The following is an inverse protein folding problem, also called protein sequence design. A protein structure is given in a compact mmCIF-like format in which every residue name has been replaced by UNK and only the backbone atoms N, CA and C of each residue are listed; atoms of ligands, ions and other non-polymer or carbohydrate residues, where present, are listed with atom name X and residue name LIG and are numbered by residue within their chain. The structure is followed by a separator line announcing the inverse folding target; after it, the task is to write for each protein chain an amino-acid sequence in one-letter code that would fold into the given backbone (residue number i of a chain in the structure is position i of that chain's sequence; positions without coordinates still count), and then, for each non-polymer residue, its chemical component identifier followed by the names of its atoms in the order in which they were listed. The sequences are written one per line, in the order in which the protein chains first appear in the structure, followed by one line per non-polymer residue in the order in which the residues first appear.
data_IF_322567653526
#
_entry.id   IF_322567653526
#
_cell.length_a   1.000
_cell.length_b   1.000
_cell.length_c   1.000
_cell.angle_alpha   90.00
_cell.angle_beta   90.00
_cell.angle_gamma   90.00
#
_symmetry.space_group_name_H-M   'P 1'
#
loop_
_entity.id
_entity.type
_entity.pdbx_description
1 polymer ?
#
# COMPACT_ATOMS: atom_id res chain seq x y z
N UNK A 1 14.77 23.85 -17.19
CA UNK A 1 15.79 22.65 -17.62
C UNK A 1 14.84 21.72 -18.39
N UNK A 2 13.92 21.11 -17.91
CA UNK A 2 13.62 19.58 -18.23
C UNK A 2 12.99 19.78 -19.96
N UNK A 3 12.15 20.78 -20.51
CA UNK A 3 11.28 20.59 -21.68
C UNK A 3 12.52 20.79 -22.84
N UNK A 4 13.87 20.70 -22.70
CA UNK A 4 15.19 20.99 -23.77
C UNK A 4 15.80 19.15 -24.20
N UNK A 5 15.77 18.18 -23.77
CA UNK A 5 16.67 17.29 -23.61
C UNK A 5 15.79 15.54 -23.50
N UNK A 6 15.22 15.37 -24.41
CA UNK A 6 13.94 14.38 -23.61
C UNK A 6 14.40 13.46 -24.67
N UNK A 7 15.57 13.40 -24.87
CA UNK A 7 15.93 12.02 -26.02
C UNK A 7 17.24 11.21 -25.79
N UNK A 8 17.69 11.53 -25.25
CA UNK A 8 18.75 10.28 -24.73
C UNK A 8 19.21 10.37 -22.59
N UNK A 9 18.56 10.97 -22.36
CA UNK A 9 18.86 10.69 -20.42
C UNK A 9 18.30 9.01 -20.17
N UNK A 10 18.86 8.90 -19.68
CA UNK A 10 18.70 7.36 -18.61
C UNK A 10 17.23 7.14 -17.65
N UNK A 11 16.69 6.48 -17.30
CA UNK A 11 15.70 6.36 -16.10
C UNK A 11 16.43 6.98 -14.67
N UNK A 12 17.50 6.25 -14.92
CA UNK A 12 18.63 6.40 -13.60
C UNK A 12 18.61 8.77 -13.41
N UNK A 13 19.69 8.80 -14.38
CA UNK A 13 19.55 10.43 -14.11
C UNK A 13 18.57 11.26 -13.94
N UNK A 14 17.33 10.46 -14.68
CA UNK A 14 15.78 11.27 -14.58
C UNK A 14 15.47 11.41 -13.40
N UNK A 15 15.72 9.91 -12.45
CA UNK A 15 15.66 9.83 -11.21
C UNK A 15 16.54 11.15 -10.23
N UNK A 16 17.43 10.36 -10.66
CA UNK A 16 18.14 11.58 -9.91
C UNK A 16 18.20 13.03 -9.92
N UNK A 17 17.97 13.59 -10.94
CA UNK A 17 17.44 14.95 -11.37
C UNK A 17 16.45 14.96 -10.77
N UNK A 18 14.86 14.49 -10.58
CA UNK A 18 13.87 14.28 -10.06
C UNK A 18 14.24 14.50 -8.33
N UNK A 19 15.33 13.89 -7.98
CA UNK A 19 15.77 13.83 -6.40
C UNK A 19 16.41 15.58 -5.98
N UNK A 20 17.47 15.88 -6.83
CA UNK A 20 17.81 16.90 -6.53
C UNK A 20 16.93 18.29 -7.04
N UNK A 21 16.04 17.77 -8.04
CA UNK A 21 14.83 18.94 -7.84
C UNK A 21 13.72 19.17 -6.78
N UNK A 22 13.75 17.92 -6.43
CA UNK A 22 12.57 18.03 -5.14
C UNK A 22 13.16 18.37 -3.75
N UNK A 23 14.71 18.12 -3.52
CA UNK A 23 15.89 18.51 -2.54
C UNK A 23 16.09 19.70 -2.19
N UNK A 24 15.87 20.28 -3.41
CA UNK A 24 16.13 22.00 -3.53
C UNK A 24 15.00 22.55 -2.82
N UNK A 25 13.55 21.78 -2.68
CA UNK A 25 12.72 22.13 -2.03
C UNK A 25 11.99 22.35 -0.78
N UNK A 26 11.40 22.58 -0.31
CA UNK A 26 11.45 22.31 1.17
C UNK A 26 9.64 21.47 1.18
N UNK A 27 9.74 20.86 2.30
CA UNK A 27 8.37 19.64 2.01
C UNK A 27 7.24 20.17 1.70
N UNK A 28 6.50 19.64 0.78
CA UNK A 28 4.65 20.50 0.55
C UNK A 28 5.00 22.05 0.05
N UNK A 29 6.30 22.43 -0.90
CA UNK A 29 6.29 23.13 -1.71
C UNK A 29 5.96 22.62 -3.05
N UNK A 30 5.13 22.94 -4.18
CA UNK A 30 4.44 23.03 -5.10
C UNK A 30 5.80 22.16 -5.96
N UNK A 31 7.46 23.16 -6.33
CA UNK A 31 8.08 22.26 -6.47
C UNK A 31 8.20 20.73 -6.64
N UNK A 32 8.27 20.59 -5.46
CA UNK A 32 8.35 18.85 -5.22
C UNK A 32 6.91 17.76 -5.98
N UNK A 33 6.17 18.70 -5.91
CA UNK A 33 4.84 18.17 -6.74
C UNK A 33 5.40 18.00 -8.24
N UNK A 34 5.67 19.17 -9.04
CA UNK A 34 6.06 19.65 -10.36
C UNK A 34 6.88 18.49 -10.25
N UNK A 35 8.02 18.04 -9.80
CA UNK A 35 9.04 17.21 -9.92
C UNK A 35 8.67 15.87 -9.80
N UNK A 36 7.82 15.09 -9.12
CA UNK A 36 7.33 13.65 -9.18
C UNK A 36 6.37 13.58 -9.95
N UNK A 37 5.25 14.65 -10.50
CA UNK A 37 4.78 14.62 -11.63
C UNK A 37 5.71 14.38 -13.17
N UNK A 38 6.30 15.56 -13.20
CA UNK A 38 7.72 15.66 -13.84
C UNK A 38 8.39 13.98 -14.33
N UNK A 39 8.94 13.55 -13.63
CA UNK A 39 9.12 12.06 -13.44
C UNK A 39 8.40 11.30 -13.78
N UNK A 40 7.06 11.09 -13.07
CA UNK A 40 5.86 10.17 -13.61
C UNK A 40 5.85 10.24 -14.96
N UNK A 41 5.38 11.53 -15.60
CA UNK A 41 4.77 11.67 -16.98
C UNK A 41 6.00 11.01 -18.11
N UNK A 42 7.52 11.25 -17.55
CA UNK A 42 8.50 10.79 -18.20
C UNK A 42 8.79 9.38 -18.39
N UNK A 43 8.91 8.37 -16.86
CA UNK A 43 8.15 7.08 -16.46
C UNK A 43 7.28 6.52 -17.42
N UNK A 44 5.83 7.36 -17.25
CA UNK A 44 5.18 6.81 -18.25
C UNK A 44 5.12 7.11 -20.10
N UNK A 45 5.65 8.07 -20.38
CA UNK A 45 6.27 7.91 -21.88
C UNK A 45 7.18 7.12 -22.30
N UNK A 46 8.22 6.40 -20.99
CA UNK A 46 8.78 5.78 -21.56
C UNK A 46 8.72 4.47 -21.28
N UNK A 47 8.13 4.11 -20.51
CA UNK A 47 6.90 2.80 -20.44
C UNK A 47 6.47 2.38 -21.64
N UNK A 48 5.83 3.36 -22.33
CA UNK A 48 4.99 3.71 -23.52
C UNK A 48 5.61 3.57 -24.61
N UNK A 49 7.28 4.49 -24.48
CA UNK A 49 7.83 4.38 -25.82
C UNK A 49 8.61 2.75 -26.33
N UNK A 50 9.30 2.38 -25.01
CA UNK A 50 9.92 1.12 -24.83
C UNK A 50 9.30 -0.71 -25.33
N UNK A 51 8.00 -0.18 -25.96
CA UNK A 51 7.37 -1.34 -26.95
C UNK A 51 8.76 -1.79 -28.14
N UNK A 52 9.97 -1.07 -28.56
CA UNK A 52 11.38 -1.65 -28.82
C UNK A 52 12.03 -1.73 -28.29
N UNK A 53 13.39 -2.47 -27.80
CA UNK A 53 14.56 -2.32 -27.35
C UNK A 53 14.78 -2.32 -25.49
N UNK A 54 16.42 -2.95 -25.52
CA UNK A 54 16.41 -2.82 -24.25
C UNK A 54 17.90 -2.68 -24.05
N UNK A 55 17.76 -1.98 -22.10
CA UNK A 55 19.00 -2.73 -21.52
C UNK A 55 20.56 -2.18 -22.03
N UNK A 56 21.51 -1.88 -20.72
CA UNK A 56 21.88 -1.92 -19.52
C UNK A 56 22.29 -0.84 -18.28
N UNK A 57 22.09 -1.12 -17.19
CA UNK A 57 23.05 -1.05 -15.96
C UNK A 57 24.18 -0.11 -15.45
N UNK A 58 24.30 0.62 -14.15
CA UNK A 58 25.34 0.06 -13.30
C UNK A 58 25.47 1.81 -12.25
N UNK A 59 26.27 2.09 -11.49
CA UNK A 59 26.83 1.12 -10.18
C UNK A 59 27.54 1.95 -9.31
N UNK A 60 27.36 1.42 -7.78
CA UNK A 60 28.19 1.65 -6.69
C UNK A 60 28.94 2.98 -5.90
N UNK A 61 28.69 2.56 -4.41
CA UNK A 61 30.23 3.02 -3.56
C UNK A 61 29.54 3.59 -1.68
N UNK A 62 30.31 3.10 -1.20
CA UNK A 62 30.52 3.13 0.23
C UNK A 62 30.03 4.64 1.49
N UNK A 63 30.15 4.80 2.44
CA UNK A 63 31.53 5.15 3.42
C UNK A 63 31.70 4.48 4.40
N UNK A 64 33.07 4.89 5.06
CA UNK A 64 33.47 4.99 6.27
C UNK A 64 33.05 6.48 7.92
N UNK A 65 32.87 6.32 9.03
CA UNK A 65 33.33 6.74 10.05
C UNK A 65 32.72 6.40 11.12
N UNK A 66 33.60 6.68 12.24
CA UNK A 66 33.33 6.40 13.66
C UNK A 66 32.93 6.79 14.90
N UNK A 67 32.80 7.79 14.59
CA UNK A 67 32.23 8.75 15.70
C UNK A 67 31.20 8.70 15.91
N UNK A 68 29.79 8.29 15.02
CA UNK A 68 28.48 8.21 15.09
C UNK A 68 27.70 6.68 15.54
N UNK A 69 28.33 5.97 15.71
CA UNK A 69 27.78 4.30 15.87
C UNK A 69 26.94 4.35 16.43
N UNK A 70 26.77 4.76 17.87
CA UNK A 70 25.80 4.45 19.13
C UNK A 70 24.32 5.41 18.56
N UNK A 71 24.24 6.22 17.90
CA UNK A 71 22.72 7.39 17.64
C UNK A 71 22.68 6.50 15.88
N UNK A 72 23.79 5.76 15.59
CA UNK A 72 23.11 5.16 13.80
C UNK A 72 22.10 3.78 14.56
N UNK A 73 23.11 3.61 15.62
CA UNK A 73 22.39 2.09 15.93
C UNK A 73 20.99 2.42 16.78
N UNK A 74 20.17 3.41 17.54
CA UNK A 74 19.27 4.26 17.84
C UNK A 74 18.21 4.39 16.93
N UNK A 75 18.79 4.95 15.90
CA UNK A 75 17.86 5.16 14.72
C UNK A 75 17.60 4.08 14.35
N UNK A 76 18.43 3.08 13.94
CA UNK A 76 18.15 1.46 13.38
C UNK A 76 17.29 0.82 13.85
N UNK A 77 17.30 0.98 15.70
CA UNK A 77 16.21 0.00 16.73
C UNK A 77 14.57 1.10 16.52
N UNK A 78 15.16 2.08 16.48
CA UNK A 78 13.72 3.11 15.98
C UNK A 78 13.07 2.77 14.75
N UNK A 79 13.64 2.60 13.63
CA UNK A 79 13.36 2.22 12.37
C UNK A 79 13.06 0.36 12.56
N UNK A 80 13.50 -0.08 13.23
CA UNK A 80 12.98 -1.76 13.15
C UNK A 80 12.07 -1.53 14.19
N UNK A 81 11.56 -1.31 15.21
CA UNK A 81 10.15 -0.75 16.22
C UNK A 81 9.42 -0.88 15.40
N UNK A 82 9.36 0.13 14.19
CA UNK A 82 8.28 0.96 13.59
C UNK A 82 7.55 -0.03 12.26
N UNK A 83 9.03 -0.25 11.63
CA UNK A 83 8.72 -1.41 10.77
C UNK A 83 8.15 -2.29 11.28
N UNK A 84 7.58 -2.79 11.91
CA UNK A 84 7.51 -4.03 12.37
C UNK A 84 5.24 -3.78 12.23
N UNK A 85 5.13 -2.82 12.02
CA UNK A 85 3.65 -2.04 12.05
C UNK A 85 3.30 -1.94 10.70
N UNK A 86 4.31 -2.03 9.53
CA UNK A 86 3.68 -1.72 8.16
C UNK A 86 4.58 -3.54 7.25
N UNK A 87 4.15 -3.58 6.28
CA UNK A 87 4.41 -4.85 5.53
C UNK A 87 5.85 -4.89 5.16
N UNK A 88 6.53 -6.31 4.86
CA UNK A 88 7.85 -6.59 5.24
C UNK A 88 9.10 -6.24 3.67
N UNK A 89 7.95 -5.86 2.64
CA UNK A 89 8.35 -5.70 1.50
C UNK A 89 7.56 -4.12 1.34
N UNK A 90 7.85 -3.09 0.27
CA UNK A 90 7.68 -2.07 0.07
C UNK A 90 7.86 -1.71 -1.47
N UNK A 91 7.03 -1.64 -2.54
CA UNK A 91 7.89 -1.05 -3.59
C UNK A 91 8.01 0.50 -3.92
N UNK A 92 9.82 0.97 -3.72
CA UNK A 92 9.52 2.33 -4.17
C UNK A 92 9.64 2.55 -5.83
N UNK A 93 8.40 3.10 -5.40
CA UNK A 93 7.78 3.80 -6.91
C UNK A 93 8.64 4.74 -7.39
N UNK A 94 9.51 5.42 -7.38
CA UNK A 94 10.60 5.87 -8.37
C UNK A 94 11.39 5.09 -9.07
N UNK A 95 11.52 4.19 -8.62
CA UNK A 95 12.59 3.44 -9.34
C UNK A 95 12.09 1.74 -9.99
N UNK A 96 10.84 1.46 -9.24
CA UNK A 96 10.04 0.02 -9.39
C UNK A 96 10.37 -0.94 -9.01
N UNK A 97 11.50 -0.94 -7.84
CA UNK A 97 12.07 -1.96 -7.11
C UNK A 97 11.38 -2.59 -6.21
N UNK A 98 11.30 -3.85 -5.49
CA UNK A 98 11.06 -4.54 -4.45
C UNK A 98 12.30 -4.33 -3.73
N UNK A 99 11.27 -3.58 -1.67
CA UNK A 99 12.51 -3.27 -1.11
C UNK A 99 12.47 -4.08 0.05
N UNK A 100 13.07 -4.91 0.85
CA UNK A 100 13.08 -5.86 1.84
C UNK A 100 13.32 -4.88 3.04
N UNK A 101 13.36 -5.27 4.33
CA UNK A 101 13.71 -4.38 5.38
C UNK A 101 14.98 -3.49 5.21
N UNK A 102 16.20 -4.37 4.97
CA UNK A 102 17.59 -3.65 4.93
C UNK A 102 17.55 -2.51 3.80
N UNK A 103 16.95 -2.98 2.47
CA UNK A 103 16.78 -1.80 1.32
C UNK A 103 15.93 -0.93 1.69
N UNK A 104 14.68 -0.46 2.27
CA UNK A 104 14.11 0.26 3.00
C UNK A 104 14.74 1.02 4.21
N UNK A 105 15.70 0.64 5.31
CA UNK A 105 16.72 1.08 6.35
C UNK A 105 17.57 1.88 5.02
N UNK A 106 18.16 1.45 3.81
CA UNK A 106 19.35 1.77 3.01
C UNK A 106 19.01 2.94 2.71
N UNK A 107 17.33 3.17 2.00
CA UNK A 107 17.06 4.24 1.68
C UNK A 107 16.88 5.48 2.39
N UNK A 108 16.12 5.23 3.80
CA UNK A 108 15.94 6.08 4.78
C UNK A 108 17.18 6.95 5.52
N UNK A 109 18.57 5.78 5.45
CA UNK A 109 19.98 6.35 5.85
C UNK A 109 20.70 7.42 4.98
N UNK A 110 20.18 7.06 3.62
CA UNK A 110 20.10 8.00 2.36
C UNK A 110 19.36 9.29 1.95
N UNK A 111 18.73 9.47 3.16
CA UNK A 111 17.21 10.68 3.10
C UNK A 111 17.82 11.91 3.65
N UNK A 112 17.02 12.79 3.04
CA UNK A 112 17.54 14.30 3.97
C UNK A 112 17.13 14.54 5.21
N UNK A 113 16.04 13.34 5.03
CA UNK A 113 15.07 12.87 7.19
C UNK A 113 16.33 12.69 7.89
N UNK A 114 16.97 11.84 7.48
CA UNK A 114 17.93 10.85 8.38
C UNK A 114 19.46 11.82 8.32
N UNK A 115 19.90 12.50 7.32
CA UNK A 115 20.79 13.70 7.89
C UNK A 115 20.14 15.10 8.62
N UNK A 116 19.11 15.47 8.41
CA UNK A 116 18.88 16.09 9.25
C UNK A 116 18.55 15.74 10.93
N UNK A 117 18.02 14.14 11.08
CA UNK A 117 18.20 13.98 12.30
C UNK A 117 19.51 13.49 13.03
N UNK A 118 20.68 13.61 12.40
CA UNK A 118 21.72 13.48 12.74
C UNK A 118 22.64 14.82 12.66
N UNK A 119 21.69 15.55 12.07
CA UNK A 119 22.33 17.13 13.02
C UNK A 119 21.82 17.76 13.79
N UNK A 120 20.68 17.29 14.14
CA UNK A 120 19.75 17.76 15.64
C UNK A 120 20.21 17.38 16.93
N UNK A 121 21.21 16.06 16.86
CA UNK A 121 21.76 15.08 18.01
C UNK A 121 21.90 16.19 19.43
N UNK A 122 22.49 17.20 18.70
CA UNK A 122 23.06 18.45 20.41
C UNK A 122 21.89 18.68 21.19
N UNK A 123 20.76 19.06 20.58
CA UNK A 123 19.64 19.58 21.04
C UNK A 123 18.41 18.60 21.71
N UNK A 124 18.33 17.52 22.23
CA UNK A 124 17.42 16.99 22.55
C UNK A 124 17.94 16.26 24.14
N UNK A 125 16.63 16.06 24.66
CA UNK A 125 16.54 14.88 25.74
C UNK A 125 16.26 14.09 25.10
N UNK A 126 16.70 12.36 25.55
CA UNK A 126 16.44 11.78 25.16
C UNK A 126 15.35 10.83 24.62
N UNK A 127 14.15 11.18 25.21
CA UNK A 127 12.85 10.86 25.03
C UNK A 127 12.36 11.92 23.80
N UNK A 128 12.07 12.79 23.45
CA UNK A 128 11.95 13.53 22.68
C UNK A 128 12.74 13.46 21.47
N UNK A 129 13.73 13.15 21.51
CA UNK A 129 14.62 12.30 20.20
C UNK A 129 13.77 11.29 19.81
N UNK A 130 13.99 10.24 20.52
CA UNK A 130 13.29 9.19 20.02
C UNK A 130 11.42 9.27 19.99
N UNK A 131 10.49 10.07 19.37
CA UNK A 131 9.66 11.13 18.96
C UNK A 131 10.11 11.40 17.62
N UNK A 132 10.85 12.14 17.48
CA UNK A 132 11.45 12.88 16.07
C UNK A 132 12.06 11.89 15.25
N UNK A 133 12.67 11.05 15.85
CA UNK A 133 13.14 9.70 14.86
C UNK A 133 12.03 9.29 14.37
N UNK A 134 11.14 8.91 15.51
CA UNK A 134 9.49 8.11 14.87
C UNK A 134 8.83 8.85 14.20
N UNK A 135 8.44 9.88 14.70
CA UNK A 135 8.12 10.63 12.96
C UNK A 135 8.07 10.71 11.98
N UNK A 136 9.50 10.92 11.86
CA UNK A 136 10.63 11.28 10.69
C UNK A 136 10.53 9.91 10.19
N UNK A 137 10.46 8.58 10.34
CA UNK A 137 10.28 7.14 10.30
C UNK A 137 8.72 6.85 9.34
N UNK A 138 8.30 7.74 10.08
CA UNK A 138 6.53 7.70 9.78
C UNK A 138 6.23 8.13 8.33
N UNK A 139 6.90 9.92 8.78
CA UNK A 139 6.66 10.51 7.23
C UNK A 139 7.43 10.16 6.63
N UNK A 140 8.49 9.42 6.26
CA UNK A 140 9.47 8.95 5.04
C UNK A 140 8.39 7.91 4.24
N UNK A 141 7.92 6.84 5.59
CA UNK A 141 7.44 6.05 4.94
C UNK A 141 6.06 5.90 4.67
N UNK A 142 5.59 6.75 4.24
CA UNK A 142 4.18 7.40 3.81
C UNK A 142 3.91 6.28 2.91
N UNK A 143 3.02 5.19 2.58
CA UNK A 143 2.46 4.20 1.77
C UNK A 143 1.19 4.21 1.45
N UNK A 144 1.42 4.12 -0.38
CA UNK A 144 -0.08 3.90 -1.13
C UNK A 144 -0.19 2.29 -1.07
N UNK A 145 -0.94 2.32 -0.50
CA UNK A 145 -1.71 0.72 -0.86
C UNK A 145 -2.46 0.45 -2.09
N UNK A 146 -2.49 -0.82 -3.17
CA UNK A 146 -2.87 -1.15 -4.01
C UNK A 146 -4.43 -2.22 -3.45
N UNK A 147 -5.52 -1.18 -3.63
CA UNK A 147 -6.65 -2.50 -3.19
C UNK A 147 -7.35 -3.03 -5.02
N UNK A 148 -7.91 -4.13 -5.23
CA UNK A 148 -7.89 -4.32 -6.46
C UNK A 148 -8.45 -5.84 -6.99
N UNK A 149 -8.84 -6.22 -7.49
CA UNK A 149 -9.26 -7.72 -8.08
C UNK A 149 -7.55 -8.61 -8.86
N UNK A 150 -7.51 -9.06 -8.67
CA UNK A 150 -6.62 -10.10 -9.00
C UNK A 150 -6.95 -10.10 -10.52
N UNK A 151 -5.99 -10.00 -11.58
CA UNK A 151 -6.61 -10.46 -13.04
C UNK A 151 -5.53 -11.45 -13.64
N UNK A 152 -5.42 -11.70 -14.94
CA UNK A 152 -4.57 -12.51 -15.73
C UNK A 152 -3.31 -11.93 -15.78
N UNK A 153 -2.03 -12.75 -15.13
CA UNK A 153 -0.41 -12.04 -15.34
C UNK A 153 -0.12 -11.47 -14.05
N UNK A 154 -1.08 -11.31 -13.09
CA UNK A 154 -0.17 -10.49 -11.72
C UNK A 154 0.93 -10.80 -11.34
N UNK A 155 2.17 -9.71 -10.85
CA UNK A 155 3.11 -10.41 -11.43
C UNK A 155 3.47 -10.75 -9.51
N UNK A 156 4.32 -12.21 -9.37
CA UNK A 156 4.10 -12.22 -8.27
C UNK A 156 5.79 -11.80 -7.33
N UNK A 157 5.65 -12.14 -6.39
CA UNK A 157 7.29 -11.66 -5.62
C UNK A 157 8.63 -12.22 -6.15
N UNK A 158 8.46 -13.20 -6.43
CA UNK A 158 9.80 -14.20 -7.35
C UNK A 158 9.76 -14.16 -8.64
N UNK A 159 8.88 -13.54 -9.24
CA UNK A 159 9.18 -13.16 -10.74
C UNK A 159 9.76 -11.67 -10.97
N UNK A 160 9.43 -10.69 -9.57
CA UNK A 160 9.74 -9.34 -9.80
C UNK A 160 11.75 -9.57 -9.07
N UNK A 161 11.57 -10.31 -8.29
CA UNK A 161 13.07 -10.31 -6.88
C UNK A 161 14.03 -10.21 -7.93
N UNK A 162 14.82 -8.81 -6.82
CA UNK A 162 15.94 -7.94 -8.19
C UNK A 162 15.60 -7.62 -9.27
N UNK A 163 14.56 -7.29 -9.78
CA UNK A 163 14.05 -6.70 -11.25
C UNK A 163 13.36 -5.10 -10.77
N UNK A 164 13.51 -4.45 -11.73
CA UNK A 164 12.36 -2.79 -11.84
C UNK A 164 11.46 -3.62 -12.53
N UNK A 165 10.70 -3.14 -12.18
CA UNK A 165 9.23 -3.35 -12.36
C UNK A 165 8.62 -2.54 -13.97
N UNK A 166 9.62 -1.42 -13.94
CA UNK A 166 9.29 -0.43 -15.19
C UNK A 166 10.14 -1.59 -16.65
N UNK A 167 11.18 -2.13 -16.15
CA UNK A 167 12.29 -2.81 -17.34
C UNK A 167 11.50 -4.02 -17.76
N UNK A 168 10.46 -4.34 -16.96
CA UNK A 168 9.76 -5.55 -17.49
C UNK A 168 8.23 -5.49 -18.37
N UNK A 169 7.78 -6.77 -18.57
CA UNK A 169 6.76 -7.07 -19.97
C UNK A 169 6.19 -8.28 -19.99
N UNK A 170 4.76 -7.91 -20.13
CA UNK A 170 4.40 -8.82 -20.86
C UNK A 170 2.91 -9.41 -20.25
N UNK A 171 2.21 -8.96 -19.11
CA UNK A 171 1.33 -8.98 -18.74
C UNK A 171 0.33 -7.85 -18.43
N UNK A 172 -1.23 -7.97 -18.51
CA UNK A 172 -1.94 -6.85 -17.98
C UNK A 172 -1.72 -6.46 -16.63
N UNK A 173 -1.81 -7.93 -15.72
CA UNK A 173 -1.27 -7.79 -14.24
C UNK A 173 -0.02 -6.83 -13.97
N UNK A 174 1.02 -6.77 -14.41
CA UNK A 174 2.50 -6.47 -14.76
C UNK A 174 1.62 -4.76 -15.41
N UNK A 175 1.33 -4.32 -16.23
CA UNK A 175 0.97 -2.84 -16.51
C UNK A 175 0.31 -2.49 -15.44
N UNK A 176 -0.65 -3.09 -15.14
CA UNK A 176 -1.45 -2.66 -14.02
C UNK A 176 -0.61 -1.97 -12.60
N UNK A 177 0.20 -3.12 -12.39
CA UNK A 177 1.11 -2.75 -11.48
C UNK A 177 2.07 -1.11 -11.70
N UNK A 178 2.84 -1.06 -12.51
CA UNK A 178 3.11 0.06 -13.01
C UNK A 178 2.24 0.94 -13.51
N UNK A 179 1.21 1.28 -13.60
CA UNK A 179 0.18 2.04 -13.56
C UNK A 179 -0.17 2.48 -12.12
N UNK A 180 -0.12 1.74 -11.31
CA UNK A 180 -0.41 2.05 -9.85
C UNK A 180 0.89 2.66 -9.19
N UNK A 181 2.11 2.36 -9.67
CA UNK A 181 3.38 2.92 -9.01
C UNK A 181 3.42 4.03 -9.59
N UNK A 182 3.28 4.47 -10.71
CA UNK A 182 2.98 5.43 -11.24
C UNK A 182 2.23 6.76 -11.03
N UNK A 183 0.85 6.26 -10.39
CA UNK A 183 0.31 6.86 -10.00
C UNK A 183 0.15 7.32 -8.53
N UNK A 184 0.59 6.29 -7.47
CA UNK A 184 0.97 6.57 -6.57
C UNK A 184 2.54 8.01 -6.19
N UNK A 185 2.86 7.63 -7.14
CA UNK A 185 4.23 8.81 -7.60
C UNK A 185 3.76 9.87 -7.93
N UNK A 186 2.68 10.10 -8.93
CA UNK A 186 1.83 10.99 -9.46
C UNK A 186 1.46 11.90 -8.22
N UNK A 187 1.03 11.41 -7.24
CA UNK A 187 0.27 11.78 -5.49
C UNK A 187 1.49 11.90 -4.84
N UNK A 188 2.77 12.14 -5.15
CA UNK A 188 4.01 12.21 -4.25
C UNK A 188 4.11 10.63 -3.18
N UNK A 189 3.93 9.83 -3.35
CA UNK A 189 4.17 8.60 -2.61
C UNK A 189 5.04 7.69 -3.33
N UNK A 190 6.05 7.80 -2.23
CA UNK A 190 7.55 6.85 -2.63
C UNK A 190 7.54 5.36 -2.32
N UNK A 191 6.73 4.91 -1.51
CA UNK A 191 6.56 3.99 -1.03
C UNK A 191 4.61 3.02 -1.69
N UNK A 192 4.80 2.33 -2.35
CA UNK A 192 3.98 1.46 -2.31
C UNK A 192 3.90 0.24 -2.39
N UNK A 193 2.69 -0.55 -2.04
CA UNK A 193 2.41 -2.27 -1.48
C UNK A 193 1.40 -2.49 -2.24
N UNK A 194 1.37 -3.83 -3.08
CA UNK A 194 0.59 -4.90 -3.11
C UNK A 194 1.04 -6.28 -2.47
N UNK A 195 -0.28 -6.40 -1.88
CA UNK A 195 -0.34 -8.02 -1.60
C UNK A 195 0.15 -9.10 -3.05
N UNK A 196 0.15 -9.05 -4.17
CA UNK A 196 0.60 -10.02 -5.26
C UNK A 196 1.87 -9.76 -5.30
N UNK A 197 2.56 -8.81 -5.29
CA UNK A 197 4.27 -8.76 -5.61
C UNK A 197 4.91 -8.55 -4.25
N UNK A 198 4.47 -8.06 -2.86
CA UNK A 198 5.52 -7.90 -1.76
C UNK A 198 5.34 -8.77 -0.91
N UNK A 199 4.29 -9.65 -0.56
CA UNK A 199 4.20 -10.69 0.37
C UNK A 199 4.60 -12.34 -0.84
N UNK A 200 5.60 -12.81 0.10
CA UNK A 200 6.30 -14.15 0.17
C UNK A 200 5.14 -15.26 0.06
N UNK A 201 4.76 -15.43 -0.99
CA UNK A 201 3.55 -16.73 -1.08
C UNK A 201 4.06 -18.15 -0.50
N UNK A 202 5.61 -18.30 -1.10
CA UNK A 202 6.05 -19.50 -0.87
C UNK A 202 6.81 -19.60 0.44
N UNK A 203 6.76 -18.63 1.16
CA UNK A 203 6.67 -18.58 2.79
C UNK A 203 5.45 -18.84 3.47
N UNK A 204 5.15 -20.06 3.92
CA UNK A 204 4.22 -20.13 4.96
C UNK A 204 3.90 -19.43 5.79
N UNK A 205 5.22 -19.23 6.46
CA UNK A 205 4.95 -18.52 8.06
C UNK A 205 4.71 -16.92 7.62
N UNK A 206 5.58 -16.12 6.49
CA UNK A 206 4.90 -14.84 6.16
C UNK A 206 3.57 -14.85 5.92
N UNK A 207 3.08 -15.64 4.82
CA UNK A 207 2.01 -16.06 4.03
C UNK A 207 1.12 -15.36 5.39
N UNK A 208 0.79 -16.39 6.51
CA UNK A 208 0.06 -16.21 7.53
C UNK A 208 0.56 -14.95 8.68
N UNK A 209 1.37 -14.47 8.69
CA UNK A 209 1.92 -12.89 9.28
C UNK A 209 1.10 -11.98 7.92
N UNK A 210 1.09 -12.15 7.37
CA UNK A 210 0.40 -11.17 6.19
C UNK A 210 -1.37 -10.95 6.30
N UNK A 211 -1.59 -12.50 6.55
CA UNK A 211 -3.21 -12.41 6.72
C UNK A 211 -3.65 -12.15 8.26
N UNK A 212 -2.78 -12.29 9.11
CA UNK A 212 -3.26 -11.47 10.26
C UNK A 212 -3.09 -10.09 10.69
N UNK A 213 -1.94 -9.48 9.59
CA UNK A 213 -1.94 -8.16 9.80
C UNK A 213 -2.35 -7.05 8.34
N UNK A 214 -3.05 -7.95 7.48
CA UNK A 214 -3.40 -7.18 6.54
C UNK A 214 -4.04 -5.74 6.89
N UNK A 215 -5.39 -5.98 7.60
CA UNK A 215 -6.13 -4.92 7.91
C UNK A 215 -5.83 -3.45 8.57
N UNK A 216 -4.56 -4.09 9.46
CA UNK A 216 -3.66 -3.14 10.41
C UNK A 216 -2.76 -2.34 9.50
N UNK A 217 -1.83 -2.73 8.03
CA UNK A 217 -1.61 -2.71 7.26
C UNK A 217 -2.26 -1.53 6.49
N UNK A 218 -2.90 -1.97 5.83
CA UNK A 218 -4.33 -0.88 5.05
C UNK A 218 -4.85 0.66 6.31
N UNK A 219 -5.38 0.01 7.34
CA UNK A 219 -6.01 1.07 8.53
C UNK A 219 -4.26 2.08 8.71
N UNK A 220 -2.55 1.76 8.66
CA UNK A 220 -1.74 2.80 8.62
C UNK A 220 -1.47 2.75 7.30
N UNK A 221 -2.41 2.45 6.36
CA UNK A 221 -1.97 3.25 5.18
C UNK A 221 -2.28 4.80 5.02
N UNK A 222 -1.14 5.44 4.54
CA UNK A 222 -1.66 6.99 4.03
C UNK A 222 -2.54 7.46 2.99
N UNK A 223 -2.09 5.97 1.90
CA UNK A 223 -3.45 5.96 0.94
C UNK A 223 -3.95 4.78 0.28
N UNK A 224 -5.10 4.70 0.23
CA UNK A 224 -5.24 3.51 -0.38
C UNK A 224 -6.07 3.46 -1.65
N UNK A 225 -5.25 3.09 -3.06
CA UNK A 225 -5.88 2.94 -4.54
C UNK A 225 -6.74 1.84 -4.75
N UNK A 226 -7.80 2.40 -5.06
CA UNK A 226 -9.27 0.89 -5.56
C UNK A 226 -8.66 1.03 -6.79
N UNK A 227 -8.57 0.26 -7.51
CA UNK A 227 -8.29 0.06 -9.06
C UNK A 227 -9.43 -1.19 -9.62
N UNK A 228 -10.73 -0.23 -10.34
CA UNK A 228 -11.80 -1.48 -10.70
C UNK A 228 -11.83 -1.59 -12.20
N UNK A 229 -10.89 -2.91 -12.20
CA UNK A 229 -10.95 -3.21 -13.74
C UNK A 229 -12.19 -3.84 -14.47
N UNK A 230 -13.29 -3.37 -14.10
CA UNK A 230 -14.94 -3.59 -14.40
C UNK A 230 -15.73 -2.38 -14.80
N UNK A 231 -15.36 -1.11 -14.23
CA UNK A 231 -15.70 0.52 -14.23
C UNK A 231 -14.92 1.11 -15.59
N UNK A 232 -15.82 1.40 -16.41
CA UNK A 232 -15.40 2.05 -17.81
C UNK A 232 -15.95 3.31 -17.59
N UNK A 233 -17.02 3.77 -16.85
CA UNK A 233 -17.68 4.82 -17.01
C UNK A 233 -17.63 5.70 -15.33
N UNK A 234 -17.77 6.97 -15.15
CA UNK A 234 -17.82 7.81 -13.97
C UNK A 234 -19.18 7.99 -13.37
N UNK A 235 -19.52 6.95 -12.75
CA UNK A 235 -21.05 6.61 -11.76
C UNK A 235 -20.97 5.29 -11.54
N UNK A 236 -20.82 4.43 -12.46
CA UNK A 236 -21.23 2.93 -12.07
C UNK A 236 -20.62 2.11 -10.80
N UNK A 237 -20.06 2.91 -9.99
CA UNK A 237 -19.45 2.64 -9.16
C UNK A 237 -19.62 0.98 -8.06
N UNK A 238 -21.15 1.21 -7.72
CA UNK A 238 -21.55 0.22 -6.60
C UNK A 238 -22.08 -1.56 -7.52
N UNK A 239 -21.73 -1.35 -8.73
CA UNK A 239 -21.78 -2.81 -9.64
C UNK A 239 -20.34 -3.25 -9.71
N UNK A 240 -19.11 -2.59 -10.11
CA UNK A 240 -18.24 -3.41 -9.41
C UNK A 240 -18.23 -4.54 -8.67
N UNK A 241 -17.56 -5.60 -9.53
CA UNK A 241 -17.28 -7.10 -8.55
C UNK A 241 -16.15 -6.84 -7.90
N UNK A 242 -15.64 -5.58 -7.64
CA UNK A 242 -14.30 -5.16 -6.53
C UNK A 242 -14.87 -5.71 -4.99
N UNK A 243 -16.40 -5.08 -5.27
CA UNK A 243 -17.25 -5.01 -3.80
C UNK A 243 -17.77 -6.39 -3.47
N UNK A 244 -17.80 -7.63 -4.79
CA UNK A 244 -17.86 -8.93 -4.03
C UNK A 244 -16.70 -9.84 -3.77
N UNK A 245 -15.66 -9.29 -3.31
CA UNK A 245 -14.55 -9.71 -3.08
C UNK A 245 -14.28 -10.27 -1.39
N UNK A 246 -14.51 -11.01 -1.02
CA UNK A 246 -14.07 -11.43 0.90
C UNK A 246 -13.13 -10.19 1.26
N UNK A 247 -11.68 -10.32 0.82
CA UNK A 247 -10.12 -9.40 1.80
C UNK A 247 -10.88 -7.84 1.25
N UNK A 248 -11.36 -7.24 -0.33
CA UNK A 248 -11.91 -6.14 -0.19
C UNK A 248 -12.64 -5.25 1.13
N UNK A 249 -13.53 -5.78 1.50
CA UNK A 249 -14.05 -5.51 2.55
C UNK A 249 -13.15 -4.93 3.63
N UNK A 250 -12.03 -5.88 4.38
CA UNK A 250 -11.31 -5.19 5.16
C UNK A 250 -10.29 -4.12 5.01
N UNK A 251 -9.82 -4.26 3.64
CA UNK A 251 -9.33 -3.14 2.59
C UNK A 251 -10.29 -1.98 2.87
N UNK A 252 -11.52 -2.06 2.65
CA UNK A 252 -12.24 -0.47 2.51
C UNK A 252 -12.36 -0.19 4.01
N UNK A 253 -12.50 -0.71 4.83
CA UNK A 253 -12.92 -0.54 6.34
C UNK A 253 -11.84 -0.05 6.61
N UNK A 254 -10.84 -0.38 7.09
CA UNK A 254 -9.64 -0.75 7.32
C UNK A 254 -8.80 0.75 6.82
N UNK A 255 -9.48 1.24 5.57
CA UNK A 255 -8.49 2.66 4.65
C UNK A 255 -9.49 3.61 4.98
N UNK A 256 -8.43 4.85 6.04
CA UNK A 256 -8.63 6.02 6.02
C UNK A 256 -9.06 7.02 4.95
N UNK A 257 -7.83 6.85 4.27
CA UNK A 257 -8.11 7.70 2.60
C UNK A 257 -8.05 6.81 1.73
N UNK A 258 -9.25 6.97 0.90
CA UNK A 258 -9.49 5.96 -0.65
C UNK A 258 -9.59 7.14 -2.14
N UNK A 259 -9.00 6.63 -2.89
CA UNK A 259 -9.56 7.10 -3.97
C UNK A 259 -9.93 5.97 -5.21
N UNK A 260 -10.74 5.92 -5.65
CA UNK A 260 -11.45 4.92 -6.68
C UNK A 260 -11.12 5.27 -8.27
N UNK A 261 -10.97 4.41 -8.84
CA UNK A 261 -10.22 4.23 -10.44
C UNK A 261 -10.36 3.13 -11.04
N UNK A 262 -11.00 4.29 -12.26
CA UNK A 262 -11.98 3.45 -13.33
C UNK A 262 -10.63 1.86 -14.39
N UNK A 263 -11.16 1.47 -14.96
CA UNK A 263 -10.11 0.24 -16.18
C UNK A 263 -8.93 1.08 -16.70
N UNK A 264 -9.16 2.62 -17.07
CA UNK A 264 -8.14 3.37 -17.67
C UNK A 264 -7.47 4.54 -16.42
N UNK A 265 -7.48 3.67 -15.14
CA UNK A 265 -6.78 4.87 -14.40
C UNK A 265 -7.88 6.42 -14.30
N UNK A 266 -8.33 6.76 -14.93
CA UNK A 266 -9.40 8.02 -14.56
C UNK A 266 -9.63 7.83 -12.81
N UNK A 267 -10.02 9.26 -12.39
CA UNK A 267 -11.17 8.78 -11.05
C UNK A 267 -12.15 9.03 -11.32
N UNK A 268 -12.99 7.68 -10.41
CA UNK A 268 -14.60 7.07 -10.70
C UNK A 268 -15.58 8.38 -10.74
N UNK A 269 -14.93 9.72 -9.72
CA UNK A 269 -15.81 10.66 -9.61
C UNK A 269 -14.74 11.68 -10.14
N UNK A 270 -15.33 13.19 -11.18
CA UNK A 270 -14.95 14.33 -11.14
C UNK A 270 -14.42 15.74 -10.17
N UNK A 271 -15.69 15.17 -8.90
CA UNK A 271 -15.54 16.03 -7.93
C UNK A 271 -14.22 16.20 -7.28
N UNK A 272 -13.95 17.15 -7.14
CA UNK A 272 -12.03 17.33 -5.99
C UNK A 272 -12.83 17.46 -4.95
N UNK A 273 -12.64 15.99 -4.36
CA UNK A 273 -12.23 15.74 -2.87
C UNK A 273 -11.11 15.42 -2.43
N UNK A 274 -10.26 15.78 -0.88
CA UNK A 274 -9.07 14.82 -0.40
C UNK A 274 -9.72 13.36 -0.41
N UNK A 275 -10.81 12.80 -0.25
CA UNK A 275 -10.94 11.34 0.08
C UNK A 275 -12.11 10.79 -0.26
N UNK A 276 -12.26 9.57 -1.01
CA UNK A 276 -13.59 9.44 -1.72
C UNK A 276 -14.71 8.78 -0.70
N UNK A 277 -13.92 8.38 0.70
CA UNK A 277 -14.74 8.33 1.71
C UNK A 277 -15.33 9.29 2.53
N UNK A 278 -15.28 10.64 2.11
CA UNK A 278 -15.85 12.18 2.48
C UNK A 278 -16.40 12.52 1.73
N UNK A 279 -16.56 12.00 0.73
CA UNK A 279 -17.54 12.95 -0.54
C UNK A 279 -19.08 12.10 -0.44
N UNK A 280 -20.18 12.83 -0.36
CA UNK A 280 -21.31 12.18 -0.10
C UNK A 280 -22.17 11.34 -1.24
N UNK A 281 -21.65 11.19 -2.35
CA UNK A 281 -22.23 10.60 -3.36
C UNK A 281 -21.66 9.30 -3.17
N UNK A 282 -20.29 9.53 -3.42
CA UNK A 282 -19.31 8.04 -3.01
C UNK A 282 -20.14 7.56 -1.87
N UNK A 283 -20.32 7.88 -1.22
CA UNK A 283 -20.75 6.97 0.32
C UNK A 283 -22.58 6.85 0.06
N UNK A 284 -23.04 7.26 -0.63
CA UNK A 284 -24.36 6.73 -1.10
C UNK A 284 -23.90 4.99 -1.98
N UNK A 285 -23.26 5.34 -3.29
CA UNK A 285 -22.95 4.26 -4.09
C UNK A 285 -21.95 3.25 -2.79
N UNK A 286 -20.97 3.34 -2.39
CA UNK A 286 -20.77 2.69 -1.32
C UNK A 286 -21.38 1.91 -0.30
N UNK A 287 -22.26 2.53 0.02
CA UNK A 287 -23.46 2.24 1.19
C UNK A 287 -24.61 1.05 0.49
N UNK A 288 -24.81 1.50 -0.97
CA UNK A 288 -25.75 0.67 -2.04
C UNK A 288 -24.88 -0.54 -1.85
N UNK A 289 -23.40 -0.40 -2.38
CA UNK A 289 -22.67 -1.17 -2.91
C UNK A 289 -22.40 -2.54 -2.12
N UNK A 290 -22.12 -2.22 -0.52
CA UNK A 290 -21.82 -3.35 0.54
C UNK A 290 -22.79 -3.22 1.85
N UNK A 291 -23.80 -2.68 1.69
CA UNK A 291 -25.13 -2.85 2.66
C UNK A 291 -24.31 -1.86 4.26
N UNK A 292 -23.01 -1.37 4.18
CA UNK A 292 -22.31 -0.87 5.17
C UNK A 292 -22.73 0.67 5.41
N UNK A 293 -23.36 0.79 6.58
CA UNK A 293 -23.75 2.47 6.62
C UNK A 293 -22.45 3.40 6.39
N UNK A 294 -23.07 4.53 5.99
CA UNK A 294 -21.61 5.58 6.05
C UNK A 294 -20.91 5.80 7.05
N UNK A 295 -21.66 5.63 8.53
CA UNK A 295 -20.49 5.78 9.66
C UNK A 295 -19.69 5.11 9.51
N UNK A 296 -19.79 3.80 8.89
CA UNK A 296 -18.88 2.89 9.02
C UNK A 296 -17.52 3.10 8.17
N UNK A 297 -18.12 3.25 6.72
CA UNK A 297 -17.27 3.50 5.81
C UNK A 297 -16.43 4.93 6.27
N UNK A 298 -16.88 5.90 6.88
CA UNK A 298 -15.72 7.06 6.95
C UNK A 298 -15.31 6.74 8.01
N UNK A 299 -15.41 6.08 9.20
CA UNK A 299 -14.62 5.66 9.94
C UNK A 299 -14.91 4.29 10.99
N UNK A 300 -14.26 2.88 10.90
CA UNK A 300 -14.40 2.04 11.07
C UNK A 300 -13.13 1.45 12.78
N UNK A 301 -14.30 1.01 13.48
CA UNK A 301 -13.66 0.19 14.93
C UNK A 301 -13.65 -0.95 14.84
N UNK A 302 -12.32 -1.97 15.09
CA UNK A 302 -12.30 -3.15 14.90
C UNK A 302 -12.61 -3.95 16.15
N UNK A 303 -13.64 -4.63 16.08
CA UNK A 303 -14.11 -5.25 17.13
C UNK A 303 -15.18 -6.37 17.35
N UNK A 304 -15.77 -7.11 17.97
CA UNK A 304 -16.90 -7.59 18.24
C UNK A 304 -18.57 -7.32 18.31
N UNK A 305 -18.68 -5.89 18.25
CA UNK A 305 -19.72 -5.26 18.28
C UNK A 305 -20.70 -5.48 17.03
N UNK A 306 -22.20 -5.47 17.11
CA UNK A 306 -22.80 -5.71 16.09
C UNK A 306 -22.30 -6.49 15.39
N UNK A 307 -21.50 -7.88 15.55
CA UNK A 307 -20.88 -8.94 14.77
C UNK A 307 -22.26 -9.42 13.82
N UNK A 308 -23.33 -9.51 13.94
CA UNK A 308 -24.41 -10.07 12.84
C UNK A 308 -24.33 -9.21 11.56
N UNK A 309 -24.13 -7.92 12.18
CA UNK A 309 -24.28 -6.77 10.68
C UNK A 309 -22.63 -6.73 10.28
N UNK A 310 -21.53 -7.03 10.67
CA UNK A 310 -20.55 -7.13 10.29
C UNK A 310 -20.06 -8.43 9.58
N UNK A 311 -20.73 -9.64 9.92
CA UNK A 311 -20.91 -10.80 9.03
C UNK A 311 -22.07 -10.77 7.69
N UNK A 312 -23.11 -9.70 8.06
CA UNK A 312 -23.90 -9.56 6.97
C UNK A 312 -23.76 -8.99 6.05
N UNK A 313 -22.61 -8.12 5.97
CA UNK A 313 -21.68 -7.25 5.16
C UNK A 313 -20.81 -7.67 4.59
N UNK A 314 -20.40 -9.04 4.97
CA UNK A 314 -19.56 -10.59 4.31
C UNK A 314 -20.08 -11.21 3.31
N UNK A 315 -21.46 -11.85 3.99
CA UNK A 315 -22.64 -13.10 3.34
C UNK A 315 -22.76 -13.04 1.81
N UNK A 316 -22.66 -11.95 1.00
CA UNK A 316 -22.43 -11.49 -0.31
C UNK A 316 -21.42 -11.80 -0.86
N UNK A 317 -20.15 -11.79 -0.14
CA UNK A 317 -18.57 -12.15 -0.91
C UNK A 317 -18.28 -13.06 -1.32
N UNK A 318 -17.10 -13.05 -2.10
CA UNK A 318 -16.87 -14.52 -2.75
C UNK A 318 -15.18 -14.61 -2.46
N UNK A 319 -14.56 -15.45 -2.23
CA UNK A 319 -13.15 -15.32 -2.22
C UNK A 319 -12.48 -16.50 -2.99
N UNK A 320 -10.90 -16.60 -3.27
CA UNK A 320 -10.56 -17.03 -3.87
C UNK A 320 -10.43 -19.10 -3.61
N UNK A 321 -9.56 -18.49 -2.16
CA UNK A 321 -9.67 -19.86 -0.83
C UNK A 321 -10.96 -20.30 -0.50
N UNK A 322 -11.33 -20.97 0.01
CA UNK A 322 -12.56 -21.77 0.51
C UNK A 322 -12.50 -21.13 2.04
N UNK A 323 -11.26 -21.14 2.74
CA UNK A 323 -11.19 -20.84 3.88
C UNK A 323 -10.62 -19.32 4.21
N UNK A 324 -10.70 -18.31 3.08
CA UNK A 324 -10.56 -17.38 3.54
C UNK A 324 -11.47 -16.43 3.64
N UNK A 325 -12.90 -16.75 3.53
CA UNK A 325 -13.75 -16.60 3.90
C UNK A 325 -14.56 -16.62 5.35
N UNK A 326 -13.58 -17.07 6.10
CA UNK A 326 -13.20 -16.56 7.64
C UNK A 326 -12.05 -15.86 7.66
N UNK A 327 -10.84 -15.85 7.06
CA UNK A 327 -8.99 -15.12 7.18
C UNK A 327 -9.69 -13.47 7.03
N UNK A 328 -10.69 -13.83 5.65
CA UNK A 328 -10.75 -12.29 5.50
C UNK A 328 -11.61 -11.17 6.26
N UNK A 329 -11.82 -11.82 7.41
CA UNK A 329 -12.54 -10.84 8.36
C UNK A 329 -11.82 -10.96 9.66
N UNK A 330 -10.51 -11.72 9.84
CA UNK A 330 -9.82 -11.72 11.36
C UNK A 330 -10.06 -10.36 11.77
N UNK A 331 -9.30 -9.20 11.00
CA UNK A 331 -9.23 -7.60 10.91
C UNK A 331 -10.29 -6.77 11.63
N UNK A 332 -11.27 -7.04 10.79
CA UNK A 332 -12.92 -6.70 11.03
C UNK A 332 -13.54 -6.92 12.28
N UNK A 333 -13.04 -8.01 13.32
CA UNK A 333 -13.37 -9.01 14.31
C UNK A 333 -12.56 -8.72 15.28
N UNK A 334 -11.19 -8.10 15.18
CA UNK A 334 -10.16 -8.20 15.86
C UNK A 334 -9.89 -9.29 16.60
N UNK A 335 -9.84 -10.25 15.86
CA UNK A 335 -9.29 -11.45 16.31
C UNK A 335 -8.01 -12.18 15.87
N UNK A 336 -7.27 -13.02 16.72
CA UNK A 336 -6.35 -13.53 16.22
C UNK A 336 -5.97 -15.00 16.12
N UNK A 337 -6.65 -15.57 15.20
CA UNK A 337 -6.42 -16.94 14.95
C UNK A 337 -6.12 -17.50 14.33
N UNK A 338 -5.03 -19.19 14.16
CA UNK A 338 -4.33 -19.62 13.10
C UNK A 338 -4.56 -19.69 11.95
N UNK A 339 -3.98 -19.81 10.78
CA UNK A 339 -4.18 -19.76 9.49
C UNK A 339 -3.83 -20.92 8.78
N UNK A 340 -4.74 -22.18 8.42
CA UNK A 340 -4.75 -23.41 8.66
C UNK A 340 -5.48 -23.83 6.97
N UNK A 341 -5.30 -23.42 5.71
CA UNK A 341 -5.41 -23.89 4.48
C UNK A 341 -4.95 -25.58 4.50
N UNK A 342 -6.40 -26.22 3.93
CA UNK A 342 -6.68 -27.38 3.64
C UNK A 342 -7.72 -27.55 5.06
N UNK A 343 -8.28 -26.76 5.65
CA UNK A 343 -9.25 -27.33 7.08
C UNK A 343 -10.27 -27.07 6.77
N UNK A 344 -11.13 -26.37 5.13
CA UNK A 344 -12.30 -26.51 5.02
C UNK A 344 -12.81 -25.00 5.03
N UNK A 345 -13.69 -24.51 4.50
CA UNK A 345 -14.39 -23.16 4.68
C UNK A 345 -14.83 -23.25 6.02
N UNK A 346 -16.24 -24.68 6.35
CA UNK A 346 -16.84 -24.74 7.56
C UNK A 346 -15.86 -24.64 8.85
N UNK A 347 -14.57 -25.66 9.01
CA UNK A 347 -13.54 -25.23 10.20
C UNK A 347 -13.38 -23.82 10.06
N UNK A 348 -12.68 -23.12 9.43
CA UNK A 348 -12.29 -21.60 9.01
C UNK A 348 -13.61 -20.58 9.68
N UNK A 349 -14.85 -20.96 9.15
CA UNK A 349 -15.83 -20.75 9.79
C UNK A 349 -16.38 -20.63 11.11
N UNK A 350 -16.63 -21.90 11.02
CA UNK A 350 -16.67 -22.52 12.57
C UNK A 350 -15.50 -22.14 13.78
N UNK A 351 -14.24 -22.06 13.89
CA UNK A 351 -13.48 -21.45 14.77
C UNK A 351 -13.80 -19.65 15.09
N UNK A 352 -13.89 -19.12 13.74
CA UNK A 352 -14.08 -18.00 13.62
C UNK A 352 -15.20 -17.55 14.22
N UNK A 353 -16.16 -18.16 14.44
CA UNK A 353 -17.88 -17.96 14.82
C UNK A 353 -18.00 -18.30 16.44
N UNK A 354 -17.04 -19.31 16.73
CA UNK A 354 -16.85 -19.54 18.52
C UNK A 354 -15.92 -18.50 19.13
N UNK A 355 -14.95 -17.99 17.98
CA UNK A 355 -14.10 -17.14 18.96
C UNK A 355 -14.82 -15.32 19.17
N UNK A 356 -15.90 -15.28 17.95
CA UNK A 356 -16.90 -13.63 17.72
C UNK A 356 -17.61 -14.46 18.99
N UNK A 357 -18.64 -15.47 19.00
CA UNK A 357 -19.32 -15.50 19.82
C UNK A 357 -18.98 -15.67 21.73
N UNK A 358 -17.54 -16.25 21.92
CA UNK A 358 -16.68 -16.16 23.12
C UNK A 358 -16.45 -14.97 23.44
N UNK A 359 -16.38 -14.34 22.66
CA UNK A 359 -16.44 -12.69 23.12
C UNK A 359 -17.26 -11.42 22.96
N UNK A 360 -18.23 -11.60 22.34
CA UNK A 360 -19.55 -10.67 22.24
C UNK A 360 -20.70 -11.18 23.14
N UNK A 361 -20.53 -12.55 23.51
CA UNK A 361 -21.71 -13.26 23.69
C UNK A 361 -23.31 -13.26 23.01
N UNK A 362 -23.02 -12.97 21.85
CA UNK A 362 -23.92 -12.51 21.01
C UNK A 362 -23.83 -13.38 20.09
N UNK A 363 -25.23 -14.55 20.39
CA UNK A 363 -25.69 -15.89 19.25
C UNK A 363 -26.49 -15.52 18.14
N UNK A 364 -26.54 -14.56 18.00
CA UNK A 364 -27.99 -13.78 16.75
C UNK A 364 -26.98 -14.16 15.45
N UNK A 365 -25.58 -13.91 15.52
CA UNK A 365 -24.07 -14.63 14.44
C UNK A 365 -24.43 -15.23 13.50
N UNK A 366 -25.12 -16.40 14.13
CA UNK A 366 -25.76 -17.68 13.30
C UNK A 366 -27.28 -17.20 12.68
N UNK A 367 -27.40 -16.45 12.48
CA UNK A 367 -28.83 -16.13 11.52
C UNK A 367 -28.02 -14.79 10.22
N UNK A 368 -27.24 -14.93 9.65
CA UNK A 368 -26.32 -13.68 9.02
C UNK A 368 -26.58 -13.95 8.04
#
# INVERSE_FOLDING_TARGET
MFQKQHEHRTIEEAISLAHIASGLCPPGHPGQALSHECLARYLKAKVRERSSRAHPKGAQNDPLSSGSSDIKNIIRRVFFEISEKFPPRLLHTPTGVICNRDAQLSYFEGSHQYKRLLSSISSFAKQKFQTEISDSVIDFFQIAMLSHRWGSGEPLLRENEGKKIYDLRGTDGLAKLQDFCLLALERNFQWAWSDTCCIDKDSSAELQEAIGSMFSWYHQSSLTIVYLSDVFDTGSLAKSAWFTRGWTLQELLASHTVFFYTCDWSLCTKRATANHKTDPAVLEELQKATGVAKRHLMNFSPGVDDARSRLHWASHRRTTRPEDIAYSLFGIFKVHLPVLYGESAENALGRLLAEIISRSGDVSVLDW
#
